data_IF_963469930256
#
_entry.id   IF_963469930256
#
_cell.length_a   1.000
_cell.length_b   1.000
_cell.length_c   1.000
_cell.angle_alpha   90.00
_cell.angle_beta   90.00
_cell.angle_gamma   90.00
#
_symmetry.space_group_name_H-M   'P 1'
#
loop_
_entity.id
_entity.type
_entity.pdbx_description
1 polymer ?
#
# COMPACT_ATOMS: atom_id res chain seq x y z
N UNK A 1 6.52 14.89 24.98
CA UNK A 1 5.52 14.40 23.89
C UNK A 1 6.47 13.81 22.48
N UNK A 2 7.46 13.39 22.43
CA UNK A 2 7.87 12.74 21.19
C UNK A 2 7.63 11.47 20.78
N UNK A 3 7.59 10.10 21.87
CA UNK A 3 8.31 8.97 21.64
C UNK A 3 6.27 8.35 21.43
N UNK A 4 5.26 9.17 21.55
CA UNK A 4 3.88 8.74 21.30
C UNK A 4 3.90 8.71 19.67
N UNK A 5 4.05 10.00 19.41
CA UNK A 5 4.22 10.23 17.51
C UNK A 5 4.81 9.00 16.93
N UNK A 6 5.94 9.24 17.58
CA UNK A 6 6.94 7.90 16.93
C UNK A 6 6.71 6.76 17.09
N UNK A 7 5.66 6.01 17.65
CA UNK A 7 4.61 5.06 18.32
C UNK A 7 3.52 5.07 16.87
N UNK A 8 2.74 5.82 16.83
CA UNK A 8 1.90 5.90 15.37
C UNK A 8 2.11 5.40 14.61
N UNK A 9 3.38 6.73 14.04
CA UNK A 9 4.29 6.47 12.75
C UNK A 9 4.50 5.35 12.10
N UNK A 10 5.25 4.19 13.14
CA UNK A 10 6.17 2.86 12.89
C UNK A 10 4.48 2.45 12.71
N UNK A 11 3.72 2.13 13.13
CA UNK A 11 2.35 1.48 13.16
C UNK A 11 1.81 1.90 12.23
N UNK A 12 1.63 2.80 11.58
CA UNK A 12 1.26 3.11 9.86
C UNK A 12 2.08 2.61 8.96
N UNK A 13 3.59 3.02 9.17
CA UNK A 13 4.26 2.45 8.34
C UNK A 13 4.17 0.63 8.09
N UNK A 14 4.08 0.20 9.38
CA UNK A 14 3.85 -1.45 9.53
C UNK A 14 2.62 -1.76 8.46
N UNK A 15 1.50 -0.96 8.59
CA UNK A 15 0.29 -1.49 7.91
C UNK A 15 0.74 -1.12 6.22
N UNK A 16 1.32 0.30 5.96
CA UNK A 16 1.64 0.27 4.43
C UNK A 16 2.52 -1.30 3.86
N UNK A 17 3.53 -1.40 4.53
CA UNK A 17 4.27 -2.28 4.61
C UNK A 17 4.05 -3.65 4.37
N UNK A 18 2.88 -4.10 5.15
CA UNK A 18 1.95 -5.51 4.82
C UNK A 18 1.26 -5.54 4.02
N UNK A 19 0.59 -3.97 3.20
CA UNK A 19 -0.24 -3.84 2.25
C UNK A 19 0.54 -4.47 0.99
N UNK A 20 1.57 -3.54 1.21
CA UNK A 20 2.09 -3.49 0.05
C UNK A 20 3.33 -4.20 -0.58
N UNK A 21 3.38 -5.36 0.49
CA UNK A 21 4.62 -6.61 0.53
C UNK A 21 5.83 -5.95 0.61
N UNK A 22 6.21 -5.14 1.48
CA UNK A 22 7.50 -4.33 1.19
C UNK A 22 7.99 -4.50 2.39
N UNK A 23 9.25 -3.91 2.63
CA UNK A 23 10.12 -3.83 4.09
C UNK A 23 9.45 -2.44 4.75
N UNK A 24 9.19 -2.42 6.02
CA UNK A 24 9.47 -1.46 6.81
C UNK A 24 9.97 -0.04 6.53
N UNK A 25 11.52 -0.14 6.05
CA UNK A 25 12.98 0.78 5.74
C UNK A 25 12.19 1.68 4.41
N UNK A 26 11.51 0.81 3.38
CA UNK A 26 10.89 1.21 2.08
C UNK A 26 10.09 1.74 2.24
N UNK A 27 8.44 1.10 3.16
CA UNK A 27 7.24 2.01 3.80
C UNK A 27 7.66 3.53 4.40
N UNK A 28 8.70 3.35 4.83
CA UNK A 28 9.23 5.00 5.81
C UNK A 28 10.01 5.86 4.65
N UNK A 29 10.64 5.12 3.70
CA UNK A 29 11.62 6.10 2.80
C UNK A 29 10.19 6.59 1.78
N UNK A 30 9.58 6.18 1.51
CA UNK A 30 8.16 6.09 0.47
C UNK A 30 7.28 7.67 0.85
N UNK A 31 7.37 7.30 2.41
CA UNK A 31 6.26 8.96 3.36
C UNK A 31 7.66 9.81 3.45
N UNK A 32 8.60 9.81 3.71
CA UNK A 32 9.88 10.33 4.00
C UNK A 32 9.57 12.00 3.19
N UNK A 33 9.87 10.67 1.31
CA UNK A 33 10.08 11.58 0.00
C UNK A 33 9.09 12.44 -0.09
N UNK A 34 7.22 11.84 0.55
CA UNK A 34 6.41 12.77 -0.04
C UNK A 34 6.15 13.71 0.97
N UNK A 35 6.55 13.33 2.14
CA UNK A 35 6.55 14.37 3.47
C UNK A 35 7.43 16.02 2.65
N UNK A 36 8.80 15.29 2.30
CA UNK A 36 9.46 16.37 1.82
C UNK A 36 9.40 17.31 0.90
N UNK A 37 8.50 16.41 -0.32
CA UNK A 37 8.20 17.02 -1.40
C UNK A 37 6.70 18.04 -1.04
N UNK A 38 6.32 17.52 -0.17
CA UNK A 38 4.74 18.39 0.17
C UNK A 38 5.68 19.17 1.16
N UNK A 39 6.93 19.76 1.99
CA UNK A 39 7.12 20.83 2.95
C UNK A 39 6.99 20.24 4.22
N UNK A 40 6.38 19.01 4.74
CA UNK A 40 6.01 18.48 5.66
C UNK A 40 6.88 17.78 6.48
N UNK A 41 7.96 17.90 6.72
CA UNK A 41 8.85 17.48 7.55
C UNK A 41 8.81 17.01 8.87
N UNK A 42 7.91 17.95 9.85
CA UNK A 42 8.11 17.69 11.39
C UNK A 42 6.89 16.24 11.34
N UNK A 43 7.01 15.80 12.64
CA UNK A 43 6.44 14.00 13.28
C UNK A 43 5.17 14.49 12.85
N UNK A 44 4.48 15.39 13.23
CA UNK A 44 2.72 15.12 12.68
C UNK A 44 2.53 15.52 11.04
N UNK A 45 3.11 16.42 10.67
CA UNK A 45 3.12 16.06 9.12
C UNK A 45 3.75 14.79 8.56
N UNK A 46 4.55 13.83 8.85
CA UNK A 46 4.63 12.94 8.66
C UNK A 46 3.66 11.78 8.78
N UNK A 47 3.21 11.99 9.74
CA UNK A 47 2.21 10.93 10.06
C UNK A 47 0.97 11.07 9.12
N UNK A 48 0.52 12.72 8.98
CA UNK A 48 -0.41 12.59 8.36
C UNK A 48 -0.15 12.39 6.95
N UNK A 49 1.01 12.15 6.13
CA UNK A 49 1.51 11.46 5.15
C UNK A 49 1.37 10.23 5.21
N UNK A 50 1.29 9.47 6.18
CA UNK A 50 1.20 8.23 6.02
C UNK A 50 -0.12 8.34 6.26
N UNK A 51 -1.00 8.52 7.02
CA UNK A 51 -2.25 8.06 7.05
C UNK A 51 -2.55 7.91 5.60
N UNK A 52 -2.38 9.58 5.32
CA UNK A 52 -3.02 9.35 3.66
C UNK A 52 -2.71 8.15 2.96
N UNK A 53 -1.46 7.84 2.72
CA UNK A 53 -0.49 6.99 2.10
C UNK A 53 -1.77 5.50 2.10
N UNK A 54 -1.94 5.18 3.18
CA UNK A 54 -2.28 3.93 3.69
C UNK A 54 -3.83 3.74 3.38
N UNK A 55 -4.19 4.97 3.49
CA UNK A 55 -5.85 5.23 2.67
C UNK A 55 -5.63 5.15 1.22
N UNK A 56 -4.84 5.31 0.48
CA UNK A 56 -4.83 5.16 -1.28
C UNK A 56 -4.69 3.73 -1.19
N UNK A 57 -3.56 3.13 -0.49
CA UNK A 57 -3.19 1.71 -0.35
C UNK A 57 -4.46 0.49 -0.42
N UNK A 58 -5.34 1.33 0.83
CA UNK A 58 -6.20 0.12 1.02
C UNK A 58 -7.10 0.41 -0.38
N UNK A 59 -7.70 1.77 -0.50
CA UNK A 59 -8.53 2.05 -1.32
C UNK A 59 -7.82 0.69 -3.06
N UNK A 60 -6.79 0.87 -2.95
CA UNK A 60 -6.18 0.31 -4.25
C UNK A 60 -6.14 -1.31 -4.32
N UNK A 61 -6.36 -1.58 -3.19
CA UNK A 61 -6.22 -2.96 -2.80
C UNK A 61 -7.42 -3.73 -2.64
N UNK A 62 -8.82 -3.03 -2.59
CA UNK A 62 -9.85 -3.68 -3.18
C UNK A 62 -10.31 -3.79 -4.60
N UNK A 63 -9.60 -3.00 -5.29
CA UNK A 63 -9.66 -2.72 -6.96
C UNK A 63 -8.57 -3.86 -7.32
N UNK A 64 -7.85 -4.56 -6.77
CA UNK A 64 -6.55 -6.07 -7.50
C UNK A 64 -7.65 -6.79 -7.22
N UNK A 65 -8.09 -7.03 -6.05
CA UNK A 65 -8.89 -8.72 -5.91
C UNK A 65 -9.52 -8.79 -6.60
N UNK A 66 -10.28 -7.69 -7.03
CA UNK A 66 -11.84 -7.89 -8.17
C UNK A 66 -11.06 -8.16 -9.56
N UNK A 67 -9.69 -7.39 -10.02
CA UNK A 67 -9.16 -7.26 -11.45
C UNK A 67 -8.40 -8.60 -11.36
N UNK A 68 -8.14 -9.38 -10.51
CA UNK A 68 -7.20 -10.69 -10.04
C UNK A 68 -8.21 -11.71 -10.30
N UNK A 69 -9.42 -11.75 -10.02
CA UNK A 69 -10.35 -12.73 -9.93
C UNK A 69 -11.49 -12.44 -11.72
N UNK A 70 -11.17 -11.40 -11.83
CA UNK A 70 -11.62 -11.01 -13.19
C UNK A 70 -10.52 -11.87 -14.59
N UNK A 71 -8.97 -11.83 -14.41
CA UNK A 71 -8.09 -12.33 -14.46
C UNK A 71 -8.33 -13.82 -15.06
N UNK A 72 -8.55 -14.23 -13.52
CA UNK A 72 -8.55 -16.13 -13.06
C UNK A 72 -10.21 -16.41 -13.94
N UNK A 73 -11.12 -15.59 -14.11
CA UNK A 73 -12.20 -16.29 -14.56
C UNK A 73 -12.21 -16.32 -16.39
N UNK A 74 -11.54 -14.88 -16.89
CA UNK A 74 -11.52 -15.02 -18.16
C UNK A 74 -10.40 -16.08 -18.68
N UNK A 75 -9.23 -16.88 -17.36
CA UNK A 75 -8.56 -17.73 -18.14
C UNK A 75 -9.24 -18.83 -18.15
N UNK A 76 -10.10 -18.80 -17.07
CA UNK A 76 -10.88 -20.44 -16.70
C UNK A 76 -11.89 -20.48 -17.95
N UNK A 77 -12.04 -19.78 -18.89
CA UNK A 77 -13.27 -19.40 -19.94
C UNK A 77 -12.16 -20.00 -21.21
N UNK A 78 -11.25 -19.28 -21.03
CA UNK A 78 -10.05 -20.39 -22.60
C UNK A 78 -9.40 -21.48 -22.16
N UNK A 79 -10.37 -22.31 -21.46
CA UNK A 79 -9.41 -23.78 -21.17
C UNK A 79 -9.83 -24.56 -22.35
N UNK A 80 -10.99 -24.18 -23.32
CA UNK A 80 -10.96 -24.46 -24.64
C UNK A 80 -9.94 -25.31 -25.22
N UNK A 81 -8.58 -24.63 -24.79
CA UNK A 81 -7.72 -24.93 -25.77
C UNK A 81 -6.80 -26.55 -25.47
N UNK A 82 -7.48 -27.13 -25.09
CA UNK A 82 -6.89 -28.82 -24.97
C UNK A 82 -8.22 -29.92 -25.68
N UNK A 83 -8.83 -29.38 -26.52
CA UNK A 83 -9.88 -30.21 -27.02
C UNK A 83 -9.38 -30.17 -28.40
N UNK A 84 -8.96 -31.29 -28.64
CA UNK A 84 -8.56 -31.82 -30.47
C UNK A 84 -7.70 -31.07 -30.83
N UNK A 85 -6.75 -31.98 -31.75
CA UNK A 85 -6.41 -32.76 -32.22
C UNK A 85 -5.15 -33.71 -32.05
#
# INVERSE_FOLDING_TARGET
>A
MAAIQDRAYITVCSQIASLLSISLSAARRKVDFLAAKEGLNDGAGRLTIAERILETVRAGQNNQGALFDDLLTALKSEENFLLED
#
